data_IF_076004972638
#
_entry.id   IF_076004972638
#
_cell.length_a   1.000
_cell.length_b   1.000
_cell.length_c   1.000
_cell.angle_alpha   90.00
_cell.angle_beta   90.00
_cell.angle_gamma   90.00
#
_symmetry.space_group_name_H-M   'P 1'
#
loop_
_entity.id
_entity.type
_entity.pdbx_description
1 polymer ?
#
# COMPACT_ATOMS: atom_id res chain seq x y z
N UNK A 1 -4.27 -41.42 14.98
CA UNK A 1 -4.47 -40.25 16.02
C UNK A 1 -6.44 -40.10 16.29
N UNK A 2 -6.06 -39.92 17.73
CA UNK A 2 -7.06 -39.85 18.59
C UNK A 2 -8.31 -38.87 18.43
N UNK A 3 -9.35 -38.62 18.20
CA UNK A 3 -9.98 -37.40 17.94
C UNK A 3 -9.43 -36.08 18.84
N UNK A 4 -9.04 -36.43 19.79
CA UNK A 4 -8.31 -35.69 21.08
C UNK A 4 -7.09 -34.49 20.46
N UNK A 5 -6.03 -35.82 19.66
CA UNK A 5 -5.13 -35.60 19.03
C UNK A 5 -5.67 -34.57 18.41
N UNK A 6 -6.36 -34.99 16.91
CA UNK A 6 -6.46 -33.84 15.68
C UNK A 6 -7.51 -32.66 16.51
N UNK A 7 -8.39 -32.88 17.27
CA UNK A 7 -8.74 -31.37 18.13
C UNK A 7 -7.46 -30.57 18.81
N UNK A 8 -6.38 -30.73 19.43
CA UNK A 8 -5.23 -30.12 19.47
C UNK A 8 -4.70 -29.28 18.35
N UNK A 9 -4.17 -30.32 17.56
CA UNK A 9 -3.54 -29.95 16.43
C UNK A 9 -4.07 -28.96 15.76
N UNK A 10 -5.54 -28.77 15.32
CA UNK A 10 -6.64 -28.01 14.47
C UNK A 10 -6.14 -26.45 15.60
N UNK A 11 -6.34 -26.80 16.91
CA UNK A 11 -6.67 -25.34 17.68
C UNK A 11 -5.17 -25.11 18.13
N UNK A 12 -4.27 -25.62 18.93
CA UNK A 12 -3.43 -24.98 18.90
C UNK A 12 -2.69 -23.80 18.35
N UNK A 13 -2.49 -23.71 16.55
CA UNK A 13 -2.37 -22.74 16.38
C UNK A 13 -2.75 -21.56 16.17
N UNK A 14 -4.32 -21.46 16.49
CA UNK A 14 -5.09 -20.67 16.90
C UNK A 14 -4.94 -20.14 18.42
N UNK A 15 -4.89 -20.77 19.23
CA UNK A 15 -4.59 -20.35 20.41
C UNK A 15 -2.97 -19.80 20.83
N UNK A 16 -1.86 -20.12 20.02
CA UNK A 16 -0.76 -19.49 20.26
C UNK A 16 -0.94 -18.47 19.30
N UNK A 17 -1.26 -18.32 18.24
CA UNK A 17 -1.76 -17.10 17.71
C UNK A 17 -2.32 -15.42 18.30
N UNK A 18 -3.18 -16.20 19.33
CA UNK A 18 -3.90 -15.31 20.27
C UNK A 18 -3.40 -14.78 21.03
N UNK A 19 -2.45 -15.88 22.17
CA UNK A 19 -1.83 -15.69 22.87
C UNK A 19 -0.90 -14.27 22.18
N UNK A 20 -0.20 -14.93 21.64
CA UNK A 20 0.95 -14.06 20.98
C UNK A 20 0.66 -12.48 20.26
N UNK A 21 -0.49 -12.19 19.59
CA UNK A 21 -1.52 -11.49 19.95
C UNK A 21 -1.71 -10.32 21.35
N UNK A 22 -2.25 -11.03 21.94
CA UNK A 22 -2.63 -10.73 22.88
C UNK A 22 -1.48 -9.83 24.05
N UNK A 23 -0.45 -10.57 23.69
CA UNK A 23 1.11 -10.51 24.59
C UNK A 23 1.80 -9.56 23.71
N UNK A 24 1.28 -8.71 22.91
CA UNK A 24 1.59 -7.89 21.56
C UNK A 24 3.37 -8.30 21.33
N UNK A 25 3.64 -10.08 21.16
CA UNK A 25 4.61 -10.53 21.25
C UNK A 25 5.28 -10.23 19.25
N UNK A 26 4.01 -10.15 18.68
CA UNK A 26 3.73 -10.16 17.08
C UNK A 26 2.82 -9.17 16.79
N UNK A 27 2.67 -8.51 15.38
CA UNK A 27 1.47 -7.82 14.55
C UNK A 27 0.46 -9.40 14.17
N UNK A 28 0.18 -9.96 14.87
CA UNK A 28 -0.62 -11.45 14.46
C UNK A 28 -1.94 -10.92 14.48
N UNK A 29 -2.54 -9.80 15.17
CA UNK A 29 -4.31 -9.50 14.61
C UNK A 29 -4.27 -8.03 13.21
N UNK A 30 -5.02 -9.01 12.47
CA UNK A 30 -5.31 -8.10 11.34
C UNK A 30 -4.04 -7.85 10.10
N UNK A 31 -3.37 -9.13 9.89
CA UNK A 31 -1.81 -8.41 9.07
C UNK A 31 -1.88 -9.54 7.90
N UNK A 32 -1.36 -9.86 7.41
CA UNK A 32 -1.07 -10.93 6.08
C UNK A 32 -0.46 -12.09 7.15
N UNK A 33 -0.43 -12.03 8.32
CA UNK A 33 0.62 -13.53 8.76
C UNK A 33 -0.67 -13.82 9.28
N UNK A 34 -1.70 -13.97 9.59
CA UNK A 34 -3.21 -14.60 10.29
C UNK A 34 -3.33 -15.98 8.59
N UNK A 35 -2.63 -15.87 7.77
CA UNK A 35 -2.65 -16.59 6.26
C UNK A 35 -2.67 -17.90 6.76
N UNK A 36 -1.24 -17.88 7.65
CA UNK A 36 -0.87 -19.06 7.91
C UNK A 36 -1.85 -20.16 8.82
N UNK A 37 -2.49 -19.50 9.46
CA UNK A 37 -4.28 -20.25 10.09
C UNK A 37 -4.86 -21.08 8.70
N UNK A 38 -4.84 -20.81 7.75
CA UNK A 38 -5.98 -20.58 6.59
C UNK A 38 -5.81 -22.88 6.42
N UNK A 39 -4.44 -22.98 6.75
CA UNK A 39 -4.86 -24.42 6.16
C UNK A 39 -5.32 -25.93 7.64
N UNK A 40 -4.79 -24.45 8.98
CA UNK A 40 -5.54 -25.89 10.04
C UNK A 40 -6.98 -24.91 10.04
N UNK A 41 -7.42 -23.88 9.59
CA UNK A 41 -9.07 -23.77 9.47
C UNK A 41 -9.60 -24.37 8.65
N UNK A 42 -9.04 -25.01 7.38
CA UNK A 42 -9.94 -25.78 6.18
C UNK A 42 -9.71 -26.78 6.72
N UNK A 43 -8.67 -27.59 7.16
CA UNK A 43 -8.85 -28.88 7.63
C UNK A 43 -10.20 -29.46 9.14
N UNK A 44 -9.85 -28.26 10.13
CA UNK A 44 -10.96 -28.31 11.14
C UNK A 44 -12.19 -27.78 10.44
N UNK A 45 -12.46 -27.10 9.61
CA UNK A 45 -14.19 -27.04 9.19
C UNK A 45 -14.42 -28.34 8.30
N UNK A 46 -13.70 -28.58 7.68
CA UNK A 46 -13.72 -30.26 7.10
C UNK A 46 -14.26 -31.02 7.80
N UNK A 47 -13.32 -30.98 9.18
CA UNK A 47 -13.32 -32.44 9.81
C UNK A 47 -15.19 -31.93 10.49
N UNK A 48 -15.34 -30.84 11.12
CA UNK A 48 -16.18 -30.86 11.86
C UNK A 48 -17.71 -30.77 10.74
N UNK A 49 -17.55 -30.34 9.71
CA UNK A 49 -18.56 -30.79 9.03
C UNK A 49 -18.80 -32.36 8.15
N UNK A 50 -17.83 -32.85 7.96
CA UNK A 50 -17.96 -34.32 7.83
C UNK A 50 -18.40 -35.35 9.01
N UNK A 51 -18.00 -34.41 10.92
CA UNK A 51 -18.80 -35.08 11.30
C UNK A 51 -20.12 -34.76 11.69
N UNK A 52 -20.51 -33.87 11.42
CA UNK A 52 -21.40 -33.04 11.75
C UNK A 52 -22.67 -33.79 10.31
N UNK A 53 -22.20 -33.85 9.04
CA UNK A 53 -22.93 -34.01 8.07
C UNK A 53 -23.18 -35.44 7.79
N UNK A 54 -22.79 -36.41 8.63
CA UNK A 54 -22.76 -37.92 8.25
C UNK A 54 -23.90 -38.52 8.25
N UNK A 55 -25.26 -37.95 8.80
CA UNK A 55 -26.65 -38.06 8.36
C UNK A 55 -27.70 -37.28 7.78
N UNK A 56 -27.25 -36.11 7.58
CA UNK A 56 -28.18 -35.16 7.04
C UNK A 56 -27.62 -33.82 6.04
N UNK A 57 -27.96 -34.29 4.68
CA UNK A 57 -26.83 -33.35 3.79
C UNK A 57 -27.39 -31.98 4.11
N UNK A 58 -28.68 -32.08 4.02
CA UNK A 58 -29.61 -30.43 3.87
C UNK A 58 -28.95 -29.74 5.42
N UNK A 59 -28.70 -29.92 6.63
CA UNK A 59 -27.76 -29.40 7.41
C UNK A 59 -26.87 -28.81 7.16
N UNK A 60 -25.95 -29.53 6.44
CA UNK A 60 -24.70 -28.84 5.53
C UNK A 60 -24.55 -27.82 4.69
N UNK A 61 -25.77 -27.97 3.71
CA UNK A 61 -25.95 -27.22 2.32
C UNK A 61 -26.67 -25.46 3.38
N UNK A 62 -27.62 -25.73 4.69
CA UNK A 62 -27.92 -24.70 5.46
C UNK A 62 -26.70 -23.97 6.01
N UNK A 63 -25.96 -24.83 6.85
CA UNK A 63 -24.96 -24.06 7.21
C UNK A 63 -24.05 -23.64 6.21
N UNK A 64 -23.23 -24.28 5.25
CA UNK A 64 -22.58 -23.48 4.18
C UNK A 64 -23.52 -22.18 3.33
N UNK A 65 -24.81 -22.25 3.23
CA UNK A 65 -25.47 -21.28 3.00
C UNK A 65 -25.18 -19.72 4.02
N UNK A 66 -25.60 -20.31 5.46
CA UNK A 66 -25.29 -19.23 6.37
C UNK A 66 -24.08 -19.20 6.50
N UNK A 67 -22.96 -19.54 6.20
CA UNK A 67 -21.63 -19.14 6.31
C UNK A 67 -21.41 -18.47 4.82
N UNK A 68 -21.67 -18.46 3.76
CA UNK A 68 -21.60 -17.80 2.27
C UNK A 68 -22.25 -16.30 2.96
N UNK A 69 -23.74 -16.34 3.59
CA UNK A 69 -24.08 -15.12 4.17
C UNK A 69 -23.57 -14.10 4.87
N UNK A 70 -23.38 -14.79 5.66
CA UNK A 70 -22.01 -14.32 7.02
C UNK A 70 -21.28 -13.88 6.68
N UNK A 71 -20.53 -14.33 5.32
CA UNK A 71 -19.39 -13.78 5.15
C UNK A 71 -19.41 -12.47 3.77
N UNK A 72 -20.39 -12.34 3.13
CA UNK A 72 -21.24 -11.63 2.40
C UNK A 72 -21.43 -10.52 3.41
N UNK A 73 -22.34 -10.75 4.44
CA UNK A 73 -22.38 -9.79 5.76
C UNK A 73 -21.63 -8.92 6.03
N UNK A 74 -20.45 -9.28 6.09
CA UNK A 74 -19.12 -9.35 6.72
C UNK A 74 -18.53 -8.07 6.35
N UNK A 75 -18.86 -6.71 6.56
CA UNK A 75 -18.09 -5.72 5.91
C UNK A 75 -16.81 -5.42 6.97
N UNK A 76 -16.04 -6.81 6.65
CA UNK A 76 -14.37 -6.47 6.82
C UNK A 76 -14.06 -5.25 5.58
N UNK A 77 -13.79 -4.08 6.13
CA UNK A 77 -13.34 -2.81 5.34
C UNK A 77 -12.48 -3.21 4.16
N UNK A 78 -13.34 -3.29 3.13
CA UNK A 78 -12.74 -3.56 1.62
C UNK A 78 -11.36 -2.59 1.40
N UNK A 79 -10.35 -3.40 1.91
CA UNK A 79 -8.95 -2.25 1.20
C UNK A 79 -9.80 -2.32 -0.26
N UNK A 80 -9.32 -0.84 -0.33
CA UNK A 80 -9.63 -0.11 -1.42
C UNK A 80 -9.23 -1.00 -2.93
N UNK A 81 -10.61 -1.40 -3.42
CA UNK A 81 -10.70 -3.10 -4.75
C UNK A 81 -10.00 -1.79 -5.82
N UNK A 82 -8.85 -2.42 -5.73
CA UNK A 82 -8.11 -2.04 -7.41
C UNK A 82 -9.02 -2.81 -8.29
N UNK A 83 -10.06 -1.89 -9.19
CA UNK A 83 -10.70 -3.00 -10.38
C UNK A 83 -9.17 -3.38 -11.40
N UNK A 84 -9.49 -4.16 -12.10
CA UNK A 84 -8.77 -4.86 -13.07
C UNK A 84 -8.37 -3.49 -14.02
N UNK A 85 -9.40 -2.68 -14.56
CA UNK A 85 -9.20 -1.57 -15.61
C UNK A 85 -7.91 -0.72 -15.12
N UNK A 86 -8.03 -0.77 -13.76
CA UNK A 86 -7.14 0.35 -12.84
C UNK A 86 -5.35 -0.54 -12.78
N UNK A 87 -5.42 -1.69 -13.42
CA UNK A 87 -4.01 -1.95 -13.31
C UNK A 87 -3.44 -2.23 -14.90
N UNK A 88 -3.96 -1.56 -15.34
CA UNK A 88 -3.56 -1.68 -17.11
C UNK A 88 -2.30 -1.29 -17.05
N UNK A 89 -1.81 -1.99 -18.43
CA UNK A 89 -0.32 -1.61 -18.62
C UNK A 89 -0.10 -0.53 -19.43
N UNK A 90 -1.12 -0.21 -20.04
CA UNK A 90 -1.34 1.05 -21.27
C UNK A 90 -1.10 2.42 -20.26
N UNK A 91 -2.04 2.46 -19.28
CA UNK A 91 -2.07 3.42 -17.92
C UNK A 91 -0.67 3.60 -17.54
N UNK A 92 0.41 2.65 -17.31
CA UNK A 92 1.84 2.65 -16.71
C UNK A 92 2.62 3.17 -17.78
N UNK A 93 2.19 2.61 -19.10
CA UNK A 93 3.12 2.52 -20.41
C UNK A 93 2.99 4.93 -20.72
N UNK A 94 1.80 4.78 -20.28
CA UNK A 94 1.87 6.43 -20.41
C UNK A 94 1.90 7.36 -19.62
N UNK A 95 2.29 6.58 -18.47
CA UNK A 95 2.92 7.45 -17.18
C UNK A 95 4.16 7.33 -17.23
N UNK A 96 5.08 6.75 -18.12
CA UNK A 96 6.57 6.18 -18.44
C UNK A 96 6.54 7.26 -19.17
N UNK A 97 5.88 7.73 -20.32
CA UNK A 97 5.83 8.29 -21.33
C UNK A 97 5.71 9.80 -21.16
N UNK A 98 5.41 10.27 -19.70
CA UNK A 98 4.81 11.19 -19.77
C UNK A 98 6.32 11.84 -18.73
N UNK A 99 6.73 10.41 -17.87
CA UNK A 99 7.66 10.99 -16.85
C UNK A 99 9.20 11.57 -18.01
N UNK A 100 9.37 10.72 -19.52
CA UNK A 100 10.36 11.12 -19.84
C UNK A 100 10.33 12.49 -20.75
N UNK A 101 8.84 13.04 -20.45
CA UNK A 101 8.76 14.29 -21.15
C UNK A 101 9.35 15.35 -19.90
N UNK A 102 9.24 14.82 -18.63
CA UNK A 102 9.96 15.70 -17.97
C UNK A 102 11.34 16.42 -17.98
N UNK A 103 11.77 17.44 -17.53
CA UNK A 103 13.17 17.64 -17.56
C UNK A 103 14.30 17.08 -16.97
N UNK A 104 15.28 16.31 -17.07
CA UNK A 104 16.37 15.74 -16.55
C UNK A 104 16.92 16.32 -14.96
N UNK A 105 16.59 17.52 -14.90
CA UNK A 105 16.98 18.56 -13.82
C UNK A 105 15.91 18.42 -12.95
N UNK A 106 14.33 18.22 -12.69
CA UNK A 106 13.51 18.03 -11.83
C UNK A 106 13.53 16.66 -11.24
N UNK A 107 13.76 16.72 -10.16
CA UNK A 107 13.91 15.07 -9.15
C UNK A 107 12.33 14.81 -9.48
N UNK A 108 11.73 13.15 -9.32
CA UNK A 108 10.92 12.56 -8.85
C UNK A 108 10.99 11.95 -7.58
N UNK A 109 9.57 12.41 -6.93
CA UNK A 109 9.69 12.34 -5.54
C UNK A 109 8.43 10.82 -5.05
N UNK A 110 8.82 10.49 -4.47
CA UNK A 110 7.80 8.66 -4.30
C UNK A 110 7.65 8.18 -2.77
N UNK A 111 6.88 7.81 -2.54
CA UNK A 111 6.44 6.63 -1.41
C UNK A 111 6.97 5.69 -1.95
N UNK A 112 7.45 4.96 -0.80
CA UNK A 112 8.20 3.35 -0.77
C UNK A 112 6.84 2.34 -1.77
N UNK A 113 5.95 2.53 -2.04
CA UNK A 113 4.82 1.60 -3.04
C UNK A 113 5.36 2.11 -4.14
N UNK A 114 5.01 3.59 -4.94
CA UNK A 114 5.23 4.01 -5.94
C UNK A 114 7.38 3.93 -6.58
N UNK A 115 7.90 3.97 -5.29
CA UNK A 115 9.18 3.83 -5.45
C UNK A 115 9.57 2.41 -6.48
N UNK A 116 8.69 1.26 -6.03
CA UNK A 116 9.09 -0.31 -6.20
C UNK A 116 8.41 -0.13 -7.58
N UNK A 117 7.31 0.55 -8.33
CA UNK A 117 7.10 0.56 -9.65
C UNK A 117 7.81 1.17 -10.66
N UNK A 118 8.29 2.92 -9.86
CA UNK A 118 9.03 3.38 -11.01
C UNK A 118 10.42 2.46 -10.72
N UNK A 119 11.13 1.77 -9.87
CA UNK A 119 12.24 0.93 -10.05
C UNK A 119 12.49 -0.11 -10.87
N UNK A 120 11.36 -0.70 -11.12
CA UNK A 120 10.66 -1.58 -12.08
C UNK A 120 10.61 -1.38 -13.38
N UNK A 121 9.47 0.05 -13.85
CA UNK A 121 9.43 0.37 -14.95
C UNK A 121 10.21 1.37 -15.74
N UNK A 122 11.02 2.52 -14.55
CA UNK A 122 11.84 3.72 -15.28
C UNK A 122 13.41 2.65 -15.58
N UNK A 123 13.72 2.09 -14.68
CA UNK A 123 15.06 1.61 -15.00
C UNK A 123 14.86 0.48 -15.85
N UNK A 124 14.25 -0.17 -16.83
CA UNK A 124 14.16 -1.48 -17.32
C UNK A 124 14.93 -2.64 -16.69
N UNK A 125 14.81 -3.00 -15.91
CA UNK A 125 15.72 -3.72 -14.94
C UNK A 125 17.14 -3.76 -15.09
N UNK A 126 17.60 -2.78 -15.14
CA UNK A 126 19.07 -2.39 -14.73
C UNK A 126 19.64 -2.75 -13.13
N UNK A 127 20.67 -3.05 -13.11
CA UNK A 127 21.09 -2.65 -11.76
C UNK A 127 21.48 -1.44 -11.35
N UNK A 128 20.60 -0.89 -10.12
CA UNK A 128 20.41 0.39 -9.97
C UNK A 128 21.07 0.53 -8.77
N UNK A 129 22.50 1.37 -8.83
CA UNK A 129 22.89 1.83 -7.25
C UNK A 129 21.80 3.09 -6.78
N UNK A 130 21.66 2.19 -5.78
CA UNK A 130 20.65 3.54 -4.89
C UNK A 130 21.60 3.99 -4.07
N UNK A 131 21.42 5.07 -3.53
CA UNK A 131 22.53 6.58 -2.53
C UNK A 131 21.27 6.00 -1.63
N UNK A 132 21.78 5.73 0.11
CA UNK A 132 20.92 5.52 0.83
C UNK A 132 21.72 6.43 2.23
N UNK A 133 22.34 7.42 2.06
CA UNK A 133 23.34 8.31 2.32
C UNK A 133 22.82 9.23 3.18
N UNK A 134 21.58 9.39 2.62
CA UNK A 134 20.50 10.66 4.22
C UNK A 134 19.50 9.53 4.38
N UNK A 135 19.45 9.66 5.72
CA UNK A 135 18.77 8.70 6.80
C UNK A 135 16.60 9.53 6.45
N UNK A 136 16.16 7.51 5.67
CA UNK A 136 14.72 7.95 5.74
C UNK A 136 14.37 8.08 4.33
N UNK A 137 15.70 8.00 3.10
CA UNK A 137 15.46 8.21 1.97
C UNK A 137 16.32 7.42 1.03
N UNK A 138 15.94 6.64 0.29
CA UNK A 138 16.80 6.46 -1.30
C UNK A 138 16.53 7.31 -2.50
N UNK A 139 17.83 7.40 -3.11
CA UNK A 139 17.72 8.23 -3.92
C UNK A 139 18.28 7.27 -5.08
N UNK A 140 18.07 7.31 -6.41
CA UNK A 140 18.86 6.71 -7.64
C UNK A 140 18.47 7.18 -9.31
N UNK A 141 19.32 7.40 -10.03
CA UNK A 141 19.02 7.65 -11.52
C UNK A 141 18.39 6.74 -12.20
N UNK A 142 17.96 6.99 -12.70
CA UNK A 142 17.04 6.40 -13.33
C UNK A 142 16.02 6.97 -15.19
N UNK A 143 16.13 6.71 -16.53
CA UNK A 143 15.51 6.71 -17.22
C UNK A 143 15.77 8.18 -17.63
N UNK A 144 17.09 8.84 -16.84
CA UNK A 144 17.56 10.68 -16.95
C UNK A 144 16.81 11.26 -15.95
N UNK A 145 16.40 10.50 -15.17
CA UNK A 145 15.96 10.88 -13.97
C UNK A 145 16.42 11.02 -12.81
N UNK A 146 16.34 11.68 -11.65
CA UNK A 146 16.98 11.32 -9.97
C UNK A 146 15.69 11.14 -9.53
N UNK A 147 15.37 10.15 -9.34
CA UNK A 147 13.95 9.23 -8.13
C UNK A 147 14.79 9.49 -6.82
N UNK A 148 13.77 10.01 -5.99
CA UNK A 148 14.19 10.09 -4.27
C UNK A 148 12.47 9.72 -3.56
N UNK A 149 12.81 8.01 -2.96
CA UNK A 149 11.98 7.84 -2.45
C UNK A 149 12.21 7.52 -1.16
N UNK A 150 10.86 8.11 -0.05
CA UNK A 150 10.75 7.91 1.21
C UNK A 150 10.80 6.24 1.52
N UNK A 151 11.72 5.97 2.73
CA UNK A 151 11.75 4.52 3.15
C UNK A 151 11.22 4.15 4.15
N UNK A 152 10.53 5.44 4.94
CA UNK A 152 9.54 5.19 6.00
C UNK A 152 7.89 4.87 5.45
N UNK A 153 7.46 5.83 4.92
CA UNK A 153 6.33 5.77 4.35
C UNK A 153 5.99 5.27 3.24
N UNK A 154 5.07 3.88 3.45
CA UNK A 154 4.25 3.07 2.33
C UNK A 154 3.75 3.83 1.24
N UNK A 155 2.96 4.17 1.78
CA UNK A 155 1.75 5.55 0.72
C UNK A 155 1.67 6.58 1.38
N UNK A 156 1.88 7.59 0.68
CA UNK A 156 1.73 8.68 1.40
C UNK A 156 0.31 9.03 1.38
N UNK A 157 -0.29 9.78 2.19
CA UNK A 157 -1.32 11.00 2.76
C UNK A 157 -0.85 12.29 3.04
N UNK A 158 -1.75 13.22 3.01
CA UNK A 158 -1.55 15.11 2.85
C UNK A 158 -0.88 15.00 4.01
N UNK A 159 -0.56 14.02 5.17
CA UNK A 159 0.09 15.10 6.14
C UNK A 159 1.32 13.90 6.30
N UNK A 160 1.44 12.87 5.89
CA UNK A 160 2.69 12.12 5.80
C UNK A 160 3.83 12.17 4.61
N UNK A 161 2.93 12.91 3.65
CA UNK A 161 3.51 13.35 2.19
C UNK A 161 3.79 14.91 2.83
N UNK A 162 3.14 15.63 3.58
CA UNK A 162 3.80 17.19 3.74
C UNK A 162 5.22 16.76 4.25
N UNK A 163 5.33 16.10 5.72
CA UNK A 163 6.28 16.14 6.61
C UNK A 163 7.42 15.40 5.52
N UNK A 164 7.34 14.63 4.73
CA UNK A 164 8.24 14.15 4.26
C UNK A 164 8.82 14.83 2.98
N UNK A 165 8.59 15.86 2.67
CA UNK A 165 8.02 16.95 1.64
C UNK A 165 9.31 17.76 2.46
N UNK A 166 8.95 18.29 3.68
CA UNK A 166 9.64 18.69 4.23
C UNK A 166 11.03 18.51 5.20
N UNK A 167 11.23 17.41 5.19
CA UNK A 167 12.40 16.61 5.37
C UNK A 167 13.05 16.30 4.10
N UNK A 168 12.88 16.11 3.10
CA UNK A 168 13.24 15.78 1.51
C UNK A 168 13.84 16.97 1.38
N UNK A 169 13.11 18.22 1.17
CA UNK A 169 13.49 19.95 0.59
C UNK A 169 15.00 20.19 1.98
N UNK A 170 14.67 19.43 3.13
CA UNK A 170 15.79 20.17 3.85
C UNK A 170 17.61 19.43 3.79
N UNK A 171 16.74 18.14 4.06
CA UNK A 171 17.85 16.64 3.63
C UNK A 171 18.41 17.08 2.47
N UNK A 172 18.33 17.43 1.65
CA UNK A 172 18.58 17.13 0.02
C UNK A 172 19.55 19.08 -0.14
N UNK A 173 18.43 19.73 0.62
CA UNK A 173 19.01 21.50 0.20
C UNK A 173 18.55 21.93 -1.15
N UNK A 174 17.43 21.57 -0.88
CA UNK A 174 16.88 22.15 -1.93
C UNK A 174 16.12 23.31 -2.67
N UNK A 175 16.64 23.86 -3.42
CA UNK A 175 16.92 25.49 -3.84
C UNK A 175 15.37 25.84 -4.10
N UNK A 176 15.00 27.05 -2.88
CA UNK A 176 13.82 27.85 -3.54
C UNK A 176 13.48 27.76 -4.81
N UNK A 177 12.07 27.43 -5.45
CA UNK A 177 11.41 28.07 -6.58
C UNK A 177 11.63 26.38 -7.63
N UNK A 178 12.93 25.87 -7.01
CA UNK A 178 12.61 24.38 -7.80
C UNK A 178 12.04 23.51 -8.19
N UNK A 179 11.52 22.74 -9.29
CA UNK A 179 10.39 22.07 -9.29
C UNK A 179 10.44 20.55 -9.40
N UNK A 180 9.60 20.10 -8.26
CA UNK A 180 10.18 18.83 -8.15
C UNK A 180 8.45 18.08 -8.33
N UNK A 181 8.71 16.96 -8.88
CA UNK A 181 7.46 15.75 -9.47
C UNK A 181 7.17 15.22 -8.65
N UNK A 182 6.30 15.20 -7.43
CA UNK A 182 5.35 13.84 -7.03
C UNK A 182 4.90 12.94 -7.55
N UNK A 183 5.06 11.39 -7.53
CA UNK A 183 4.48 10.56 -8.68
C UNK A 183 4.17 9.51 -7.17
N UNK A 184 2.45 9.24 -7.55
CA UNK A 184 1.73 7.98 -6.81
C UNK A 184 1.22 7.38 -7.64
N UNK A 185 1.38 5.88 -6.97
CA UNK A 185 1.15 4.74 -8.24
C UNK A 185 0.40 3.42 -6.84
N UNK A 186 -0.41 2.60 -6.96
CA UNK A 186 -0.45 1.37 -6.71
C UNK A 186 -1.56 1.24 -6.43
N UNK A 187 -2.09 1.35 -4.71
CA UNK A 187 -3.34 1.11 -4.00
C UNK A 187 -3.70 2.28 -3.78
N UNK A 188 -3.25 3.42 -3.57
CA UNK A 188 -3.44 4.39 -2.88
C UNK A 188 -3.44 5.66 -3.81
N UNK A 189 -3.55 6.69 -4.30
CA UNK A 189 -3.31 7.74 -4.94
C UNK A 189 -4.03 9.32 -4.61
N UNK A 190 -4.29 9.40 -3.51
CA UNK A 190 -5.32 10.25 -3.10
C UNK A 190 -4.67 11.77 -2.62
N UNK A 191 -3.27 12.27 -2.94
CA UNK A 191 -2.67 12.85 -1.96
C UNK A 191 -2.82 14.44 -3.15
N UNK A 192 -2.92 14.41 -4.14
CA UNK A 192 -3.17 15.49 -5.08
C UNK A 192 -4.57 15.68 -4.54
N UNK A 193 -5.54 14.77 -4.55
CA UNK A 193 -6.94 14.99 -3.86
C UNK A 193 -7.07 15.77 -2.80
N UNK A 194 -6.58 15.06 -1.80
CA UNK A 194 -6.33 15.48 -0.81
C UNK A 194 -5.48 16.89 0.29
N UNK A 195 -4.71 16.79 -0.91
CA UNK A 195 -3.93 18.61 -0.70
C UNK A 195 -4.94 19.43 -1.36
N UNK A 196 -5.48 18.96 -2.07
CA UNK A 196 -6.39 19.59 -3.35
C UNK A 196 -7.71 21.08 -2.24
N UNK A 197 -7.75 20.28 -1.16
CA UNK A 197 -8.74 20.64 -0.22
C UNK A 197 -8.25 22.31 0.31
N UNK A 198 -6.38 22.48 0.45
CA UNK A 198 -6.02 23.42 0.89
C UNK A 198 -5.79 24.43 0.04
N UNK A 199 -6.29 25.48 0.04
CA UNK A 199 -6.05 27.32 -1.09
C UNK A 199 -4.39 26.98 -1.08
N UNK A 200 -3.70 26.64 -0.66
CA UNK A 200 -1.89 26.91 -0.43
C UNK A 200 -1.51 25.79 -2.16
N UNK A 201 -2.41 25.11 -2.24
CA UNK A 201 -1.90 23.80 -3.29
C UNK A 201 -2.66 24.07 -4.04
N UNK A 202 -2.39 24.68 -5.76
CA UNK A 202 -2.59 25.13 -6.49
C UNK A 202 -2.20 23.93 -8.02
N UNK A 203 -3.19 22.19 -7.48
CA UNK A 203 -2.36 21.15 -8.59
C UNK A 203 -2.80 20.75 -9.75
N UNK A 204 -1.88 20.57 -10.75
CA UNK A 204 -2.31 20.50 -11.98
C UNK A 204 -2.38 18.75 -11.94
N UNK A 205 -2.76 17.90 -11.71
CA UNK A 205 -2.57 16.49 -11.40
C UNK A 205 -2.64 16.10 -12.80
N UNK A 206 -1.42 15.24 -13.37
CA UNK A 206 -1.69 13.96 -14.41
C UNK A 206 -1.97 12.77 -14.04
N UNK A 207 -3.33 12.24 -14.71
CA UNK A 207 -4.00 10.93 -14.31
C UNK A 207 -3.45 10.27 -15.77
N UNK A 208 -3.42 8.89 -15.12
CA UNK A 208 -3.26 7.68 -16.08
C UNK A 208 -4.25 6.76 -14.98
N UNK A 209 -5.58 6.80 -15.66
CA UNK A 209 -6.27 5.95 -15.24
C UNK A 209 -6.27 6.07 -13.21
N UNK A 210 -7.43 5.55 -12.71
CA UNK A 210 -7.64 5.74 -11.08
C UNK A 210 -6.28 5.02 -10.33
N UNK A 211 -5.45 5.14 -10.42
CA UNK A 211 -4.31 4.39 -9.51
C UNK A 211 -2.63 5.14 -9.71
N UNK A 212 -3.03 6.08 -10.72
CA UNK A 212 -1.55 6.54 -11.13
C UNK A 212 -1.77 8.34 -11.22
N UNK A 213 -1.15 9.20 -10.63
CA UNK A 213 -1.36 10.53 -10.80
C UNK A 213 0.29 11.03 -10.57
N UNK A 214 0.52 11.93 -11.21
CA UNK A 214 1.96 12.70 -11.02
C UNK A 214 1.24 14.06 -11.06
N UNK A 215 1.59 14.57 -10.22
CA UNK A 215 1.56 16.47 -10.30
C UNK A 215 3.21 17.50 -9.88
N UNK A 216 2.76 18.29 -10.27
CA UNK A 216 4.70 19.15 -9.78
C UNK A 216 3.84 20.42 -8.17
N UNK A 217 5.41 20.24 -7.92
CA UNK A 217 5.49 21.37 -6.88
C UNK A 217 6.51 22.30 -6.65
N UNK A 218 6.54 23.78 -6.66
CA UNK A 218 7.49 24.67 -6.37
C UNK A 218 7.94 23.94 -5.06
N UNK A 219 9.11 23.72 -4.05
CA UNK A 219 10.55 24.54 -3.13
C UNK A 219 9.57 25.66 -2.58
N UNK A 220 9.59 26.02 -1.51
CA UNK A 220 9.08 27.17 -0.89
C UNK A 220 8.04 27.39 -1.33
N UNK A 221 7.15 26.90 -1.61
CA UNK A 221 5.74 27.24 -2.04
C UNK A 221 4.80 27.32 -0.50
N UNK A 222 3.69 28.04 -0.56
CA UNK A 222 2.86 28.12 0.84
C UNK A 222 2.42 26.99 0.94
N UNK A 223 2.31 26.98 2.44
CA UNK A 223 1.79 25.05 2.39
C UNK A 223 1.22 25.00 3.57
N UNK A 224 0.24 24.43 3.58
CA UNK A 224 -1.11 24.56 5.39
C UNK A 224 -0.34 24.07 6.19
N UNK A 225 -1.02 25.25 7.17
CA UNK A 225 -0.27 24.48 8.64
C UNK A 225 -0.36 23.22 9.03
N UNK A 226 0.25 22.45 9.28
CA UNK A 226 0.31 20.33 9.40
C UNK A 226 -0.58 20.17 10.87
N UNK A 227 -1.26 21.36 11.37
CA UNK A 227 -2.48 20.70 12.36
C UNK A 227 -2.93 20.54 11.69
N UNK A 228 -3.72 20.92 10.76
CA UNK A 228 -5.19 21.26 9.64
C UNK A 228 -4.83 19.69 8.95
N UNK A 229 -3.67 19.53 8.44
CA UNK A 229 -3.58 17.97 8.04
C UNK A 229 -4.16 16.81 8.50
N UNK A 230 -5.18 16.42 8.01
CA UNK A 230 -5.48 14.39 8.55
C UNK A 230 -4.40 14.23 9.30
N UNK A 231 -5.02 13.35 10.43
CA UNK A 231 -3.61 12.60 10.82
C UNK A 231 -3.99 10.89 10.43
N UNK A 232 -4.38 10.36 9.77
CA UNK A 232 -5.11 8.90 9.86
C UNK A 232 -5.32 9.18 8.15
#
# INVERSE_FOLDING_TARGET
>A
MTSRQLGCLLLLPFAINCAAALFRAYPYGGTRHSSLLIPFALAGVSVALAQLLKHRVSFGMAAALGISLVCHLSTAKELPYVAPDAQRSANMQAAMAFIHQIPAGEPIFADLQTNLLLSHYLCAQRLVVSDRSIPGFVSYECGGHRVIASTTKYIFTARSFYDQWQEMVSKYHMQPGSKIWAAQMGWYTYVAFELANFPQFQLAPHDFGPQIQIFDLKVGQSMPDPKLLPTT
#
